data_IF_514193197027
#
_entry.id   IF_514193197027
#
_cell.length_a   1.000
_cell.length_b   1.000
_cell.length_c   1.000
_cell.angle_alpha   90.00
_cell.angle_beta   90.00
_cell.angle_gamma   90.00
#
_symmetry.space_group_name_H-M   'P 1'
#
loop_
_entity.id
_entity.type
_entity.pdbx_description
1 polymer ?
#
# COMPACT_ATOMS: atom_id res chain seq x y z
N UNK A 1 16.37 -6.21 39.68
CA UNK A 1 17.52 -6.40 38.02
C UNK A 1 18.83 -5.79 38.38
N UNK A 2 20.20 -6.06 37.74
CA UNK A 2 21.16 -6.22 37.93
C UNK A 2 22.08 -6.09 36.57
N UNK A 3 23.61 -5.61 36.85
CA UNK A 3 24.24 -5.59 35.65
C UNK A 3 23.95 -6.70 34.54
N UNK A 4 24.29 -8.24 35.29
CA UNK A 4 24.09 -9.09 34.57
C UNK A 4 22.77 -9.42 33.73
N UNK A 5 21.49 -9.31 34.38
CA UNK A 5 20.41 -8.91 33.94
C UNK A 5 20.38 -7.81 32.47
N UNK A 6 20.95 -6.84 32.76
CA UNK A 6 21.14 -5.95 31.19
C UNK A 6 22.26 -6.30 30.52
N UNK A 7 23.39 -6.80 31.13
CA UNK A 7 23.99 -8.06 30.17
C UNK A 7 23.37 -9.03 28.82
N UNK A 8 22.86 -9.39 29.48
CA UNK A 8 22.13 -10.92 28.90
C UNK A 8 20.80 -9.80 27.87
N UNK A 9 20.39 -9.41 28.05
CA UNK A 9 19.29 -8.50 27.09
C UNK A 9 20.07 -8.19 26.28
N UNK A 10 21.07 -7.61 26.30
CA UNK A 10 22.48 -6.88 25.28
C UNK A 10 22.63 -7.55 24.34
N UNK A 11 23.09 -9.23 24.94
CA UNK A 11 23.81 -10.18 24.29
C UNK A 11 22.41 -11.14 23.30
N UNK A 12 21.37 -11.17 23.93
CA UNK A 12 19.99 -11.35 23.65
C UNK A 12 19.60 -10.88 22.26
N UNK A 13 19.65 -9.21 22.54
CA UNK A 13 19.23 -8.72 21.41
C UNK A 13 20.61 -8.01 20.29
N UNK A 14 21.75 -8.53 20.19
CA UNK A 14 22.51 -8.87 19.50
C UNK A 14 22.23 -9.80 18.83
N UNK A 15 21.89 -10.92 19.47
CA UNK A 15 21.46 -12.29 18.93
C UNK A 15 20.31 -12.27 17.64
N UNK A 16 19.61 -11.00 18.02
CA UNK A 16 17.93 -10.79 16.54
C UNK A 16 17.41 -10.99 17.45
N UNK A 17 17.02 -11.32 19.08
CA UNK A 17 16.27 -11.64 20.10
C UNK A 17 15.38 -10.30 20.18
N UNK A 18 13.93 -10.16 20.14
CA UNK A 18 12.77 -9.10 20.70
C UNK A 18 12.78 -9.55 22.08
N UNK A 19 13.41 -8.07 22.73
CA UNK A 19 13.69 -8.19 24.80
C UNK A 19 13.13 -6.93 24.96
N UNK A 20 12.11 -6.47 26.04
CA UNK A 20 11.72 -5.70 26.41
C UNK A 20 13.44 -4.94 27.52
N UNK A 21 13.56 -3.73 26.82
CA UNK A 21 14.79 -2.95 27.46
C UNK A 21 14.33 -1.31 27.46
N UNK A 22 14.42 -0.75 26.49
CA UNK A 22 14.16 0.44 26.01
C UNK A 22 12.85 0.89 25.59
N UNK A 23 12.02 1.93 25.51
CA UNK A 23 10.80 1.83 24.80
C UNK A 23 11.39 2.17 23.56
N UNK A 24 12.21 2.62 22.87
CA UNK A 24 12.67 3.12 21.13
C UNK A 24 12.86 1.67 20.94
N UNK A 25 13.17 0.74 21.67
CA UNK A 25 13.35 -0.63 20.85
C UNK A 25 12.11 -1.39 21.56
N UNK A 26 11.16 -1.11 21.27
CA UNK A 26 10.13 -1.94 21.53
C UNK A 26 9.19 -2.18 22.55
N UNK A 27 7.98 -2.07 22.87
CA UNK A 27 6.98 -2.34 24.35
C UNK A 27 7.00 -4.12 23.92
N UNK A 28 6.02 -4.50 24.92
CA UNK A 28 5.15 -5.64 24.88
C UNK A 28 3.89 -4.85 23.97
N UNK A 29 3.46 -4.17 23.66
CA UNK A 29 2.72 -3.55 23.02
C UNK A 29 2.54 -3.42 21.41
N UNK A 30 4.31 -2.45 21.31
CA UNK A 30 4.44 -2.64 19.54
C UNK A 30 4.69 -4.25 19.47
N UNK A 31 5.15 -5.30 19.90
CA UNK A 31 5.80 -6.23 19.61
C UNK A 31 4.25 -7.11 19.50
N UNK A 32 3.05 -6.48 20.38
CA UNK A 32 2.01 -7.55 19.75
C UNK A 32 1.41 -6.96 18.35
N UNK A 33 1.45 -5.90 17.93
CA UNK A 33 1.02 -5.23 16.82
C UNK A 33 2.11 -5.95 16.18
N UNK A 34 3.33 -6.12 15.85
CA UNK A 34 4.51 -6.49 14.98
C UNK A 34 4.24 -8.29 14.59
N UNK A 35 3.86 -8.87 15.84
CA UNK A 35 2.88 -10.22 15.66
C UNK A 35 1.25 -10.23 15.20
N UNK A 36 0.93 -9.45 15.00
CA UNK A 36 -0.59 -9.74 14.21
C UNK A 36 -0.39 -9.01 12.90
N UNK A 37 0.48 -8.35 12.43
CA UNK A 37 0.90 -7.92 11.27
C UNK A 37 1.50 -9.44 10.49
N UNK A 38 2.22 -9.79 11.21
CA UNK A 38 3.35 -10.75 10.70
C UNK A 38 2.48 -12.11 10.07
N UNK A 39 1.50 -12.34 11.38
CA UNK A 39 0.30 -13.33 10.82
C UNK A 39 -0.14 -12.89 9.98
N UNK A 40 -0.94 -12.12 9.55
CA UNK A 40 -1.24 -11.80 8.31
C UNK A 40 -0.39 -11.75 7.23
N UNK A 41 0.08 -11.25 7.03
CA UNK A 41 1.42 -10.88 5.93
C UNK A 41 2.11 -12.38 5.88
N UNK A 42 2.35 -13.14 6.49
CA UNK A 42 2.75 -14.23 6.34
C UNK A 42 4.89 -13.86 6.31
N UNK A 43 5.01 -13.37 7.09
CA UNK A 43 6.63 -12.93 7.19
C UNK A 43 7.58 -13.95 8.17
N UNK A 44 8.75 -13.54 8.07
CA UNK A 44 9.56 -14.09 8.53
C UNK A 44 9.44 -13.22 9.82
N UNK A 45 9.74 -11.89 10.50
CA UNK A 45 9.37 -10.75 10.80
C UNK A 45 8.67 -9.60 10.56
N UNK A 46 8.29 -9.00 11.13
CA UNK A 46 7.65 -7.66 10.62
C UNK A 46 8.33 -6.52 11.85
N UNK A 47 8.30 -5.17 10.97
CA UNK A 47 8.76 -3.72 11.52
C UNK A 47 7.80 -2.65 11.48
N UNK A 48 7.79 -1.91 12.42
CA UNK A 48 6.95 -1.23 12.57
C UNK A 48 7.96 0.39 12.30
N UNK A 49 6.90 1.30 11.71
CA UNK A 49 7.92 2.15 11.18
C UNK A 49 6.43 3.42 11.56
N UNK A 50 6.92 5.37 11.94
CA UNK A 50 6.20 6.05 12.38
C UNK A 50 5.30 6.96 11.71
N UNK A 51 5.33 6.22 9.87
CA UNK A 51 4.69 6.61 8.94
C UNK A 51 4.79 5.21 7.74
N UNK A 52 3.59 5.15 6.84
CA UNK A 52 3.89 4.46 6.04
C UNK A 52 4.69 4.79 4.83
N UNK A 53 5.31 6.32 4.82
CA UNK A 53 6.20 6.81 3.91
C UNK A 53 7.55 6.17 4.36
N UNK A 54 7.66 6.19 5.63
CA UNK A 54 9.13 5.58 6.48
C UNK A 54 9.08 4.15 6.07
N UNK A 55 8.01 3.65 6.14
CA UNK A 55 8.05 2.03 6.11
C UNK A 55 8.42 1.65 4.57
N UNK A 56 7.71 2.79 3.53
CA UNK A 56 8.20 2.44 2.30
C UNK A 56 9.40 3.10 1.64
N UNK A 57 10.35 3.71 2.04
CA UNK A 57 11.31 4.14 2.34
C UNK A 57 12.86 3.25 2.73
N UNK A 58 12.07 2.12 3.79
CA UNK A 58 12.99 1.29 4.57
C UNK A 58 14.06 0.36 3.59
N UNK A 59 13.14 -0.38 2.55
CA UNK A 59 13.45 -1.18 1.68
C UNK A 59 14.65 -0.30 0.98
N UNK A 60 14.36 1.02 0.76
CA UNK A 60 15.94 1.91 -0.21
C UNK A 60 17.04 1.68 0.45
N UNK A 61 16.68 2.20 1.93
CA UNK A 61 17.88 2.65 2.55
C UNK A 61 18.15 1.27 3.19
N UNK A 62 18.11 -0.10 3.39
CA UNK A 62 18.49 -0.60 3.99
C UNK A 62 18.52 -1.92 2.63
N UNK A 63 18.65 -1.96 1.73
CA UNK A 63 18.77 -3.23 1.02
C UNK A 63 19.88 -2.51 -0.46
N UNK A 64 19.77 -1.27 -0.66
CA UNK A 64 20.37 -0.56 -1.88
C UNK A 64 21.95 -0.39 -1.65
N UNK A 65 22.65 -0.67 -2.28
CA UNK A 65 24.13 0.80 -2.28
C UNK A 65 23.99 1.46 -3.43
N UNK A 66 25.08 1.98 -3.46
CA UNK A 66 25.47 2.88 -4.22
C UNK A 66 25.83 1.84 -5.54
N UNK A 67 25.61 2.34 -7.05
CA UNK A 67 26.07 1.62 -8.02
C UNK A 67 24.87 0.50 -8.32
N UNK A 68 23.31 0.07 -7.28
CA UNK A 68 22.85 -0.12 -7.71
C UNK A 68 21.67 0.02 -8.53
N UNK A 69 20.74 -0.73 -9.47
CA UNK A 69 19.93 -0.15 -10.64
C UNK A 69 18.32 -1.16 -9.61
N UNK A 70 17.19 0.06 -9.77
CA UNK A 70 16.37 -0.14 -9.49
C UNK A 70 15.44 -0.34 -10.17
N UNK A 71 14.17 -1.21 -10.66
CA UNK A 71 13.46 -1.20 -11.70
C UNK A 71 11.79 -0.48 -10.96
N UNK A 72 10.93 0.12 -10.62
CA UNK A 72 9.94 0.51 -10.39
C UNK A 72 8.36 0.32 -11.27
N UNK A 73 7.61 0.06 -10.82
CA UNK A 73 6.20 -0.12 -11.65
C UNK A 73 6.04 1.70 -11.29
N UNK A 74 5.17 1.70 -13.18
CA UNK A 74 4.51 3.10 -13.26
C UNK A 74 3.78 3.39 -12.46
N UNK A 75 3.06 3.32 -11.91
CA UNK A 75 1.97 2.98 -11.12
C UNK A 75 1.95 3.16 -9.84
N UNK A 76 3.38 2.90 -9.24
CA UNK A 76 3.16 3.08 -7.43
C UNK A 76 3.44 4.62 -7.14
N UNK A 77 2.83 4.63 -5.79
CA UNK A 77 2.58 5.58 -4.77
C UNK A 77 3.77 6.94 -5.17
N UNK A 78 2.90 8.19 -5.42
CA UNK A 78 3.44 9.31 -5.89
C UNK A 78 4.93 9.71 -4.50
N UNK A 79 4.47 9.46 -3.62
CA UNK A 79 5.91 9.71 -2.37
C UNK A 79 7.13 8.34 -2.75
N UNK A 80 6.62 7.80 -2.96
CA UNK A 80 7.80 6.49 -3.63
C UNK A 80 8.41 6.52 -4.82
N UNK A 81 7.65 7.11 -5.74
CA UNK A 81 8.68 7.83 -7.06
C UNK A 81 9.57 8.99 -6.56
N UNK A 82 9.29 10.03 -5.56
CA UNK A 82 9.94 10.30 -5.12
C UNK A 82 11.46 10.33 -4.40
N UNK A 83 10.94 9.23 -3.75
CA UNK A 83 11.98 8.44 -3.12
C UNK A 83 12.88 8.18 -4.09
N UNK A 84 12.70 7.45 -5.19
CA UNK A 84 13.38 6.93 -5.88
C UNK A 84 14.23 7.88 -7.00
N UNK A 85 13.49 8.88 -7.50
CA UNK A 85 14.07 9.98 -8.02
C UNK A 85 14.95 11.27 -7.71
N UNK A 86 14.47 11.22 -6.51
CA UNK A 86 14.92 12.77 -5.42
C UNK A 86 16.13 12.18 -4.30
N UNK A 87 15.85 11.38 -3.58
CA UNK A 87 16.80 10.25 -2.65
C UNK A 87 17.79 9.32 -3.31
N UNK A 88 17.46 8.16 -3.76
CA UNK A 88 17.83 7.36 -4.55
C UNK A 88 18.89 8.05 -5.27
N UNK A 89 18.74 8.49 -6.71
CA UNK A 89 19.47 9.28 -7.13
C UNK A 89 20.61 10.03 -7.04
N UNK A 90 20.63 10.51 -6.12
CA UNK A 90 21.53 11.46 -5.04
C UNK A 90 22.12 10.89 -4.48
N UNK A 91 22.25 9.80 -4.65
CA UNK A 91 23.06 8.47 -4.00
C UNK A 91 24.05 7.62 -4.56
N UNK A 92 24.12 7.31 -5.58
CA UNK A 92 24.13 6.35 -6.93
C UNK A 92 23.34 5.90 -7.35
N UNK A 93 22.42 5.36 -6.83
CA UNK A 93 21.55 4.12 -7.07
C UNK A 93 20.38 4.83 -8.42
N UNK A 94 20.64 4.30 -9.78
CA UNK A 94 19.84 3.99 -10.83
C UNK A 94 18.52 3.89 -10.59
N UNK A 95 17.18 4.33 -10.81
CA UNK A 95 15.99 4.20 -10.67
C UNK A 95 15.69 3.95 -12.38
N UNK A 96 14.49 3.07 -12.72
CA UNK A 96 13.99 3.08 -13.88
C UNK A 96 12.48 2.92 -13.93
N UNK A 97 11.45 3.41 -14.65
CA UNK A 97 10.49 3.14 -14.40
C UNK A 97 9.78 1.88 -15.52
N UNK A 98 9.02 1.18 -15.29
CA UNK A 98 8.46 0.46 -16.20
C UNK A 98 7.12 0.36 -16.33
N UNK A 99 6.20 0.24 -17.19
CA UNK A 99 4.90 0.10 -18.08
C UNK A 99 4.84 -1.15 -18.25
N UNK A 100 3.87 -2.01 -17.56
CA UNK A 100 3.82 -3.38 -18.42
C UNK A 100 3.66 -4.62 -16.71
N UNK A 101 4.23 -5.77 -17.35
CA UNK A 101 4.27 -6.78 -16.37
C UNK A 101 5.62 -7.61 -16.33
N UNK A 102 5.59 -8.93 -16.08
CA UNK A 102 7.03 -9.36 -15.87
C UNK A 102 7.81 -9.76 -17.05
N UNK A 103 7.44 -9.52 -17.99
CA UNK A 103 8.04 -9.90 -19.46
C UNK A 103 8.98 -8.26 -19.67
N UNK A 104 8.16 -7.30 -19.32
CA UNK A 104 8.98 -5.74 -19.92
C UNK A 104 9.68 -5.71 -18.41
N UNK A 105 9.65 -6.22 -17.38
CA UNK A 105 10.74 -6.42 -16.32
C UNK A 105 11.94 -7.19 -17.04
N UNK A 106 11.71 -8.11 -17.11
CA UNK A 106 12.60 -9.23 -17.53
C UNK A 106 13.76 -8.51 -18.57
N UNK A 107 12.91 -8.04 -19.38
CA UNK A 107 13.76 -7.07 -20.81
C UNK A 107 14.83 -6.23 -20.47
N UNK A 108 14.65 -5.49 -19.40
CA UNK A 108 15.03 -4.42 -18.55
C UNK A 108 15.72 -4.60 -17.42
N UNK A 109 16.16 -5.90 -16.91
CA UNK A 109 16.70 -6.40 -16.20
C UNK A 109 18.37 -5.81 -16.25
N UNK A 110 19.27 -5.37 -15.63
CA UNK A 110 20.69 -5.02 -15.42
C UNK A 110 21.12 -6.42 -15.19
N UNK A 111 22.70 -6.48 -15.04
CA UNK A 111 24.02 -7.23 -13.80
C UNK A 111 23.36 -6.99 -12.51
N UNK A 112 23.29 -5.14 -12.26
CA UNK A 112 23.30 -4.70 -11.49
C UNK A 112 21.72 -4.01 -10.49
N UNK A 113 20.48 -4.95 -11.12
CA UNK A 113 19.43 -4.53 -10.92
C UNK A 113 18.88 -5.49 -9.65
N UNK A 114 19.19 -4.20 -8.39
CA UNK A 114 19.20 -5.11 -7.03
C UNK A 114 17.40 -5.41 -6.89
N UNK A 115 16.78 -4.10 -7.01
CA UNK A 115 15.55 -4.55 -6.37
C UNK A 115 14.42 -3.93 -8.21
N UNK A 116 13.36 -5.17 -7.63
CA UNK A 116 11.97 -4.72 -8.59
C UNK A 116 10.73 -3.88 -7.12
N UNK A 117 10.20 -2.84 -7.51
CA UNK A 117 9.23 -2.57 -6.44
C UNK A 117 7.58 -2.00 -7.32
N UNK A 118 6.77 -2.35 -7.05
CA UNK A 118 5.56 -2.46 -7.41
C UNK A 118 4.66 -2.03 -6.02
N UNK A 119 3.33 -1.70 -6.43
CA UNK A 119 1.83 -1.07 -5.63
C UNK A 119 1.21 -1.86 -6.46
N UNK A 120 0.20 -3.49 -5.36
CA UNK A 120 -0.10 -4.42 -5.69
C UNK A 120 -1.51 -4.33 -5.28
N UNK A 121 -2.42 -3.57 -6.31
CA UNK A 121 -2.76 -2.96 -7.37
C UNK A 121 -1.80 -1.77 -7.44
N UNK A 122 -1.55 -1.36 -8.24
CA UNK A 122 -1.32 -0.04 -8.62
C UNK A 122 -2.02 1.37 -7.76
N UNK A 123 -1.39 2.20 -7.56
CA UNK A 123 -1.65 3.50 -7.02
C UNK A 123 -3.01 4.06 -8.07
N UNK A 124 -3.78 4.60 -7.54
CA UNK A 124 -5.39 5.47 -8.13
C UNK A 124 -5.48 4.77 -9.45
N UNK A 125 -4.86 4.18 -10.42
CA UNK A 125 -5.32 2.97 -11.94
C UNK A 125 -5.58 1.59 -11.49
N UNK A 126 -5.26 0.90 -10.38
CA UNK A 126 -5.19 0.17 -9.34
C UNK A 126 -4.77 -1.32 -10.42
N UNK A 127 -4.49 -1.21 -11.73
CA UNK A 127 -3.37 -1.93 -12.14
C UNK A 127 -2.93 -3.55 -11.64
N UNK A 128 -3.30 -4.69 -11.61
CA UNK A 128 -2.74 -5.81 -10.59
C UNK A 128 -1.54 -6.67 -11.75
N UNK A 129 -0.63 -6.63 -11.04
CA UNK A 129 0.65 -7.32 -11.78
C UNK A 129 0.55 -9.07 -11.22
N UNK A 130 0.81 -9.55 -12.31
CA UNK A 130 1.27 -10.99 -11.90
C UNK A 130 2.60 -11.29 -11.08
N UNK A 131 1.98 -11.35 -9.80
CA UNK A 131 2.94 -11.08 -8.82
C UNK A 131 4.33 -12.87 -9.27
N UNK A 132 3.28 -13.94 -9.11
CA UNK A 132 4.39 -14.92 -9.29
C UNK A 132 5.21 -15.13 -10.26
N UNK A 133 4.74 -14.33 -11.62
CA UNK A 133 5.80 -14.62 -12.66
C UNK A 133 6.30 -13.48 -12.75
N UNK A 134 6.25 -12.19 -11.94
CA UNK A 134 7.64 -11.46 -11.69
C UNK A 134 8.48 -12.01 -10.30
N UNK A 135 8.06 -13.32 -9.71
CA UNK A 135 9.03 -13.79 -8.66
C UNK A 135 10.10 -14.65 -9.24
N UNK A 136 9.01 -15.15 -10.25
CA UNK A 136 9.93 -16.39 -11.43
C UNK A 136 10.61 -16.03 -11.95
N UNK A 137 11.00 -14.61 -12.97
CA UNK A 137 11.28 -13.82 -13.83
C UNK A 137 12.79 -13.27 -12.90
N UNK A 138 12.79 -12.74 -11.49
CA UNK A 138 13.68 -12.99 -10.57
C UNK A 138 14.59 -14.02 -9.71
N UNK A 139 14.05 -15.35 -10.27
CA UNK A 139 14.63 -16.50 -9.61
C UNK A 139 16.36 -16.88 -9.94
N UNK A 140 16.73 -17.25 -8.77
CA UNK A 140 18.22 -17.21 -9.19
C UNK A 140 19.51 -15.83 -9.36
N UNK A 141 18.47 -14.72 -9.16
CA UNK A 141 19.27 -13.29 -9.03
C UNK A 141 19.12 -12.83 -7.98
N UNK A 142 20.04 -11.66 -7.44
CA UNK A 142 20.54 -10.95 -6.48
C UNK A 142 19.84 -9.89 -6.60
N UNK A 143 18.27 -10.05 -7.02
CA UNK A 143 17.26 -9.03 -6.98
C UNK A 143 16.26 -9.36 -5.51
N UNK A 144 15.61 -8.35 -5.09
CA UNK A 144 14.44 -8.35 -4.27
C UNK A 144 13.03 -7.67 -4.87
N UNK A 145 12.54 -8.18 -4.62
CA UNK A 145 10.99 -7.85 -5.25
C UNK A 145 10.26 -7.34 -3.76
N UNK A 146 9.93 -6.26 -4.01
CA UNK A 146 9.13 -5.23 -2.86
C UNK A 146 7.95 -5.29 -3.27
N UNK A 147 6.83 -5.09 -2.63
CA UNK A 147 5.43 -5.16 -3.12
C UNK A 147 4.77 -3.87 -1.83
N UNK A 148 4.03 -2.60 -2.41
CA UNK A 148 3.80 -2.34 -1.12
C UNK A 148 2.01 -2.80 -1.28
N UNK A 149 1.55 -3.47 -0.57
CA UNK A 149 0.53 -4.27 0.02
C UNK A 149 -0.70 -3.49 0.19
N UNK A 150 -0.58 -2.02 0.74
CA UNK A 150 -1.21 -1.12 1.39
C UNK A 150 -2.90 -1.52 1.15
N UNK A 151 -3.07 -1.51 -0.05
CA UNK A 151 -4.45 -1.85 -0.66
C UNK A 151 -5.27 -3.39 -0.50
N UNK A 152 -4.11 -4.20 -0.45
CA UNK A 152 -4.60 -5.26 -0.12
C UNK A 152 -4.47 -6.07 1.54
N UNK A 153 -3.84 -5.09 2.27
CA UNK A 153 -3.90 -5.43 4.03
C UNK A 153 -5.02 -4.59 4.40
N UNK A 154 -5.96 -5.70 5.25
CA UNK A 154 -4.96 -6.58 6.57
C UNK A 154 -5.73 -8.23 5.44
N UNK A 155 -5.20 -9.62 5.31
CA UNK A 155 -5.63 -10.03 4.81
C UNK A 155 -6.37 -10.55 3.55
N UNK A 156 -6.29 -9.72 2.60
CA UNK A 156 -6.89 -9.68 1.24
C UNK A 156 -5.73 -10.23 -0.37
N UNK A 157 -4.44 -9.99 -0.08
CA UNK A 157 -3.45 -10.06 -0.41
C UNK A 157 -2.33 -10.57 0.25
N UNK A 158 -1.75 -11.81 -0.06
CA UNK A 158 -0.38 -12.24 0.74
C UNK A 158 1.12 -12.48 0.45
N UNK A 159 1.43 -11.22 -0.90
CA UNK A 159 2.47 -11.03 -1.77
C UNK A 159 3.69 -11.80 -1.04
N UNK A 160 4.38 -11.86 -0.33
CA UNK A 160 5.30 -12.70 1.01
C UNK A 160 5.02 -14.18 0.28
N UNK A 161 4.05 -15.03 -0.01
CA UNK A 161 3.53 -16.49 -0.25
C UNK A 161 3.06 -16.37 -1.70
N UNK A 162 3.46 -15.17 -2.19
CA UNK A 162 3.25 -15.35 -3.90
C UNK A 162 4.86 -14.78 -3.74
N UNK A 163 5.60 -14.93 -3.44
CA UNK A 163 7.07 -14.38 -3.97
C UNK A 163 7.52 -13.57 -3.52
N UNK A 164 7.45 -12.33 -3.20
CA UNK A 164 7.77 -10.98 -2.70
C UNK A 164 9.28 -11.38 -1.60
N UNK A 165 9.95 -10.74 -1.60
CA UNK A 165 10.87 -10.74 -0.28
C UNK A 165 10.05 -9.97 0.87
N UNK A 166 9.64 -8.76 0.25
CA UNK A 166 9.22 -7.51 1.15
C UNK A 166 7.68 -7.17 0.93
N UNK A 167 7.01 -7.06 2.35
CA UNK A 167 5.39 -6.73 2.06
C UNK A 167 5.36 -5.04 2.83
N UNK A 168 5.25 -3.94 2.12
CA UNK A 168 4.92 -2.88 2.80
C UNK A 168 3.65 -2.83 3.10
N UNK A 169 3.15 -1.80 4.09
CA UNK A 169 1.45 -1.76 4.41
C UNK A 169 1.83 -0.37 5.45
N UNK A 170 1.24 0.44 4.67
CA UNK A 170 0.27 1.73 5.39
C UNK A 170 -0.26 1.55 6.51
N UNK A 171 -0.23 1.21 7.37
CA UNK A 171 -1.32 0.59 8.79
C UNK A 171 -1.85 1.91 8.48
N UNK A 172 -1.66 3.28 8.83
CA UNK A 172 -2.64 4.10 9.15
C UNK A 172 -4.24 4.13 8.10
N UNK A 173 -4.24 2.62 7.26
CA UNK A 173 -5.17 2.69 6.34
C UNK A 173 -6.40 1.66 6.61
N UNK A 174 -6.63 0.49 6.23
CA UNK A 174 -7.35 -0.42 6.99
C UNK A 174 -7.28 -1.16 7.63
N UNK A 175 -6.08 -1.37 8.64
CA UNK A 175 -5.52 -1.74 9.46
C UNK A 175 -5.96 -1.23 10.56
N UNK A 176 -5.60 0.42 10.92
CA UNK A 176 -6.04 1.25 11.93
C UNK A 176 -7.80 1.86 11.39
N UNK A 177 -7.94 1.99 10.57
CA UNK A 177 -9.24 2.13 10.01
C UNK A 177 -10.42 3.13 10.76
N UNK A 178 -9.91 4.08 11.35
CA UNK A 178 -10.13 5.44 12.03
C UNK A 178 -9.83 7.08 11.61
N UNK A 179 -9.08 6.96 10.83
CA UNK A 179 -8.31 8.51 10.28
C UNK A 179 -7.82 9.24 11.59
N UNK A 180 -7.01 7.90 12.51
CA UNK A 180 -6.80 8.59 14.07
C UNK A 180 -5.25 8.38 14.12
N UNK A 181 -4.73 7.76 13.53
CA UNK A 181 -3.52 7.55 13.40
C UNK A 181 -2.50 7.12 12.09
N UNK A 182 -1.36 7.61 12.50
CA UNK A 182 -0.03 7.60 10.68
C UNK A 182 0.89 6.65 11.54
N UNK A 183 1.20 5.47 10.77
CA UNK A 183 2.24 4.12 10.49
C UNK A 183 1.93 2.95 9.61
N UNK A 184 3.78 3.26 9.54
CA UNK A 184 3.68 1.87 8.44
C UNK A 184 4.09 0.72 9.12
N UNK A 185 4.33 -0.77 8.40
CA UNK A 185 5.01 -1.81 8.50
C UNK A 185 5.67 -1.87 7.35
N UNK A 186 6.65 -3.48 7.84
CA UNK A 186 7.42 -3.93 6.64
C UNK A 186 7.22 -5.44 7.34
N UNK A 187 6.95 -5.85 6.57
CA UNK A 187 6.87 -7.57 6.96
C UNK A 187 8.09 -8.19 5.74
N UNK A 188 8.95 -8.91 6.22
CA UNK A 188 10.01 -9.27 5.30
C UNK A 188 10.10 -10.73 5.49
N UNK A 189 10.39 -11.74 4.31
CA UNK A 189 11.04 -12.68 3.86
C UNK A 189 12.42 -13.42 4.40
N UNK A 190 12.25 -14.68 4.63
CA UNK A 190 14.09 -15.49 5.23
C UNK A 190 15.44 -14.56 4.90
N UNK A 191 15.04 -14.16 3.92
CA UNK A 191 16.26 -13.64 2.57
C UNK A 191 16.75 -12.11 3.50
N UNK A 192 15.65 -11.27 3.67
CA UNK A 192 16.23 -10.06 4.06
C UNK A 192 15.57 -10.03 6.09
N UNK A 193 14.96 -10.20 6.35
CA UNK A 193 14.58 -10.03 7.65
C UNK A 193 15.37 -9.57 9.08
N UNK A 194 16.34 -10.96 8.46
CA UNK A 194 17.52 -10.10 9.92
C UNK A 194 18.31 -8.72 9.52
N UNK A 195 18.48 -8.56 8.42
CA UNK A 195 19.14 -7.63 7.97
C UNK A 195 18.10 -5.99 7.95
N UNK A 196 17.24 -6.33 7.66
CA UNK A 196 15.99 -4.91 7.90
C UNK A 196 15.56 -4.99 9.11
N UNK A 197 15.72 -5.76 9.74
CA UNK A 197 15.02 -5.12 11.24
C UNK A 197 16.37 -5.12 11.90
N UNK A 198 17.64 -5.18 12.23
CA UNK A 198 18.75 -4.95 12.59
C UNK A 198 19.09 -3.03 11.76
N UNK A 199 18.61 -2.99 10.70
CA UNK A 199 18.78 -1.65 10.24
C UNK A 199 17.72 -0.43 10.41
N UNK A 200 16.43 -0.88 10.93
CA UNK A 200 15.68 -0.75 11.56
C UNK A 200 16.26 -0.01 12.69
N UNK A 201 16.46 -0.58 13.92
CA UNK A 201 17.10 -0.59 14.97
C UNK A 201 17.92 0.22 14.52
N UNK A 202 19.20 0.45 13.83
CA UNK A 202 20.21 1.62 13.66
C UNK A 202 19.76 2.69 13.61
N UNK A 203 18.24 2.86 12.85
CA UNK A 203 18.24 4.35 12.52
C UNK A 203 17.07 4.46 12.89
N UNK A 204 16.76 3.82 14.14
CA UNK A 204 15.70 4.69 15.19
C UNK A 204 14.25 4.34 15.00
N UNK A 205 14.13 3.68 14.28
CA UNK A 205 12.59 3.69 13.45
C UNK A 205 11.79 2.73 15.04
N UNK A 206 10.94 3.41 15.44
CA UNK A 206 10.14 3.24 16.53
C UNK A 206 9.21 4.06 16.30
N UNK A 207 7.14 3.16 16.98
CA UNK A 207 6.57 3.59 17.16
C UNK A 207 5.70 3.79 18.41
N UNK A 208 5.07 4.71 18.97
CA UNK A 208 4.29 5.11 20.18
C UNK A 208 3.27 3.73 20.39
N UNK A 209 3.99 3.27 22.00
CA UNK A 209 2.60 2.58 22.03
C UNK A 209 1.49 2.78 22.34
N UNK A 210 1.04 4.04 22.39
CA UNK A 210 -0.56 4.27 22.07
C UNK A 210 -1.24 4.19 20.51
N UNK A 211 -0.27 4.26 19.81
CA UNK A 211 -0.69 4.47 18.54
C UNK A 211 -0.59 2.90 18.21
N UNK A 212 0.39 1.65 18.07
CA UNK A 212 0.68 0.29 18.10
C UNK A 212 -0.90 0.30 19.44
N UNK A 213 -1.49 0.33 20.54
CA UNK A 213 -2.22 0.24 21.07
C UNK A 213 -4.20 0.47 19.83
N UNK A 214 -3.85 1.35 19.65
CA UNK A 214 -5.00 1.97 18.38
C UNK A 214 -5.32 1.14 17.10
N UNK A 215 -3.60 0.96 16.65
CA UNK A 215 -3.70 -0.10 15.35
C UNK A 215 -4.23 -1.38 15.79
N UNK A 216 -4.12 -1.76 17.33
CA UNK A 216 -4.61 -3.72 17.38
C UNK A 216 -6.41 -3.22 17.69
N UNK A 217 -6.82 -2.18 18.44
CA UNK A 217 -7.95 -1.72 18.13
C UNK A 217 -8.65 -1.88 16.68
N UNK A 218 -8.37 -0.91 15.80
CA UNK A 218 -8.64 -1.20 14.59
C UNK A 218 -8.75 -2.61 14.05
N UNK A 219 -7.49 -3.01 14.17
CA UNK A 219 -7.18 -4.74 13.05
C UNK A 219 -8.58 -5.52 13.94
N UNK A 220 -9.24 -5.00 15.01
CA UNK A 220 -9.61 -6.23 15.52
C UNK A 220 -11.32 -6.22 14.78
N UNK A 221 -11.16 -5.17 14.82
CA UNK A 221 -12.67 -4.56 13.51
C UNK A 221 -12.88 -4.30 12.10
N UNK A 222 -11.24 -5.08 11.63
CA UNK A 222 -10.92 -4.54 10.16
C UNK A 222 -11.67 -5.51 9.75
N UNK A 223 -11.85 -6.98 9.93
CA UNK A 223 -13.35 -7.87 8.86
C UNK A 223 -14.00 -7.21 8.97
N UNK A 224 -14.97 -6.83 10.17
CA UNK A 224 -16.57 -6.03 9.47
C UNK A 224 -16.19 -5.04 8.77
N UNK A 225 -15.28 -4.36 8.84
CA UNK A 225 -15.63 -2.58 8.28
C UNK A 225 -15.27 -3.18 7.02
N UNK A 226 -14.19 -3.69 6.40
CA UNK A 226 -13.81 -4.34 4.96
C UNK A 226 -15.07 -5.32 4.44
N UNK A 227 -16.20 -5.89 5.14
CA UNK A 227 -16.95 -6.38 4.32
C UNK A 227 -18.26 -4.94 4.12
N UNK A 228 -18.12 -4.29 5.06
CA UNK A 228 -19.07 -3.27 5.00
C UNK A 228 -18.74 -2.05 3.51
N UNK A 229 -17.47 -2.20 4.00
CA UNK A 229 -16.94 -1.19 2.66
C UNK A 229 -17.07 -1.89 1.21
N UNK A 230 -16.52 -2.99 1.52
CA UNK A 230 -16.77 -3.86 -0.36
C UNK A 230 -18.36 -4.05 -0.18
N UNK A 231 -19.89 -4.29 0.35
CA UNK A 231 -20.59 -4.29 0.25
C UNK A 231 -21.21 -2.59 0.08
N UNK A 232 -21.17 -2.02 0.36
CA UNK A 232 -21.10 -0.31 -0.07
C UNK A 232 -20.44 -0.20 -1.37
N UNK A 233 -19.39 -0.25 -1.68
CA UNK A 233 -18.82 -0.18 -3.18
C UNK A 233 -19.33 -1.01 -4.12
N UNK A 234 -19.84 -2.57 -3.71
CA UNK A 234 -20.65 -2.99 -4.68
C UNK A 234 -21.68 -2.33 -5.31
N UNK A 235 -23.05 -1.40 -4.32
CA UNK A 235 -23.80 -0.73 -4.23
C UNK A 235 -23.63 0.57 -5.41
N UNK A 236 -22.20 1.26 -4.97
CA UNK A 236 -22.24 2.47 -5.65
C UNK A 236 -21.39 2.23 -7.03
N UNK A 237 -20.93 0.98 -6.95
CA UNK A 237 -20.07 0.63 -8.56
C UNK A 237 -21.15 0.01 -9.19
N UNK A 238 -22.29 -0.56 -8.76
CA UNK A 238 -23.61 -1.06 -9.80
C UNK A 238 -24.70 0.29 -9.73
N UNK A 239 -24.47 1.73 -9.05
CA UNK A 239 -24.95 3.16 -9.65
C UNK A 239 -24.68 3.63 -10.39
N UNK A 240 -23.20 3.58 -10.57
CA UNK A 240 -22.34 4.26 -11.70
C UNK A 240 -22.33 3.85 -12.55
N UNK A 241 -22.82 2.30 -12.83
CA UNK A 241 -22.73 1.69 -14.16
C UNK A 241 -23.31 2.49 -14.85
N UNK A 242 -24.70 2.83 -14.75
CA UNK A 242 -25.73 3.27 -15.68
C UNK A 242 -25.81 4.64 -15.53
N UNK A 243 -23.96 5.83 -15.02
CA UNK A 243 -24.26 6.56 -15.50
C UNK A 243 -23.78 7.33 -16.52
N UNK A 244 -24.56 7.97 -17.71
CA UNK A 244 -23.67 8.30 -18.68
C UNK A 244 -22.59 9.32 -18.50
N UNK A 245 -21.79 9.68 -17.73
CA UNK A 245 -21.09 10.35 -17.84
C UNK A 245 -19.82 9.45 -16.96
N UNK A 246 -20.01 8.29 -16.82
CA UNK A 246 -19.00 7.23 -16.19
C UNK A 246 -18.68 6.86 -17.60
N UNK A 247 -17.27 6.37 -18.13
CA UNK A 247 -16.44 5.77 -19.64
C UNK A 247 -16.20 4.77 -18.56
N UNK A 248 -15.62 4.34 -17.43
CA UNK A 248 -15.00 3.18 -17.01
C UNK A 248 -14.84 3.34 -15.67
N UNK A 249 -15.20 2.10 -14.56
CA UNK A 249 -14.49 2.28 -13.42
C UNK A 249 -12.95 1.42 -13.47
N UNK A 250 -12.58 1.42 -12.47
CA UNK A 250 -11.34 1.44 -12.17
C UNK A 250 -11.37 0.59 -11.10
N UNK A 251 -11.24 -0.89 -11.04
CA UNK A 251 -11.54 -1.55 -9.71
C UNK A 251 -11.65 -2.89 -9.70
N UNK A 252 -9.94 -4.02 -9.49
CA UNK A 252 -9.95 -5.13 -9.77
C UNK A 252 -10.55 -6.23 -9.38
N UNK A 253 -11.26 -5.77 -8.43
CA UNK A 253 -12.72 -6.28 -8.22
C UNK A 253 -13.60 -6.77 -9.15
N UNK A 254 -13.60 -5.77 -10.20
CA UNK A 254 -14.92 -5.54 -11.06
C UNK A 254 -14.94 -6.34 -12.22
N UNK A 255 -16.11 -7.75 -12.62
CA UNK A 255 -15.60 -7.92 -13.50
C UNK A 255 -14.85 -7.69 -14.79
N UNK A 256 -15.23 -6.27 -15.21
CA UNK A 256 -14.86 -5.57 -16.75
C UNK A 256 -13.07 -4.92 -16.49
N UNK A 257 -12.95 -4.88 -15.69
CA UNK A 257 -11.57 -4.50 -15.16
C UNK A 257 -10.39 -5.56 -15.57
N UNK A 258 -9.42 -4.44 -16.81
CA UNK A 258 -8.12 -6.01 -17.24
C UNK A 258 -7.47 -6.49 -16.05
N UNK A 259 -7.40 -6.50 -15.03
CA UNK A 259 -6.59 -6.81 -13.92
C UNK A 259 -7.52 -7.95 -12.96
N UNK A 260 -8.89 -7.85 -13.24
CA UNK A 260 -9.72 -8.51 -12.59
C UNK A 260 -9.33 -10.66 -12.75
N UNK A 261 -8.99 -10.87 -13.58
CA UNK A 261 -8.50 -12.60 -13.44
C UNK A 261 -7.35 -12.74 -12.80
N UNK A 262 -6.76 -11.64 -12.90
CA UNK A 262 -5.53 -11.55 -11.88
C UNK A 262 -5.93 -11.66 -10.42
N UNK A 263 -6.66 -10.27 -9.91
CA UNK A 263 -6.95 -10.19 -8.87
C UNK A 263 -8.16 -11.30 -8.15
N UNK A 264 -8.80 -12.16 -9.00
CA UNK A 264 -9.82 -13.57 -8.38
C UNK A 264 -8.68 -14.42 -8.46
N UNK A 265 -7.23 -14.76 -9.13
CA UNK A 265 -7.10 -15.53 -8.59
C UNK A 265 -6.04 -15.58 -7.17
N UNK A 266 -5.28 -14.35 -7.11
CA UNK A 266 -4.48 -14.24 -6.00
C UNK A 266 -5.09 -13.15 -5.07
N UNK A 267 -6.06 -12.74 -5.03
CA UNK A 267 -6.90 -11.97 -3.94
C UNK A 267 -7.87 -12.58 -3.40
N UNK A 268 -8.40 -12.56 -1.93
CA UNK A 268 -9.19 -12.99 -1.32
C UNK A 268 -10.74 -12.00 -1.05
N UNK A 269 -10.25 -10.89 -1.49
CA UNK A 269 -11.02 -9.75 -1.48
C UNK A 269 -10.64 -8.37 -1.66
N UNK A 270 -11.84 -7.66 -1.93
CA UNK A 270 -12.13 -5.70 -2.09
C UNK A 270 -12.25 -5.17 -1.07
N UNK A 271 -11.93 -3.71 -1.14
CA UNK A 271 -12.29 -2.51 -0.44
C UNK A 271 -12.81 -1.68 -1.24
N UNK A 272 -12.90 -0.57 -0.41
CA UNK A 272 -13.77 0.59 -0.32
C UNK A 272 -13.01 1.50 -1.30
N UNK A 273 -11.92 0.82 -2.10
CA UNK A 273 -11.22 2.19 -2.73
C UNK A 273 -11.20 2.02 -4.74
N UNK A 274 -11.56 2.88 -5.31
CA UNK A 274 -11.71 2.84 -6.92
C UNK A 274 -11.41 4.24 -7.13
N UNK A 275 -11.24 3.92 -9.04
CA UNK A 275 -11.34 5.20 -9.60
C UNK A 275 -12.38 5.20 -10.64
N UNK A 276 -13.29 6.29 -11.13
CA UNK A 276 -13.80 6.51 -12.07
C UNK A 276 -13.70 7.35 -13.32
N UNK A 277 -13.31 6.75 -14.46
CA UNK A 277 -13.26 7.84 -15.62
C UNK A 277 -14.14 8.14 -16.34
N UNK A 278 -14.03 10.16 -16.14
CA UNK A 278 -15.37 10.27 -16.96
C UNK A 278 -15.27 9.74 -18.22
N UNK A 279 -16.61 10.25 -19.05
CA UNK A 279 -16.68 10.67 -20.34
C UNK A 279 -15.85 11.44 -21.32
N UNK A 280 -15.49 10.75 -22.26
CA UNK A 280 -13.89 11.86 -23.12
C UNK A 280 -14.63 13.33 -23.64
N UNK A 281 -15.81 13.03 -23.41
CA UNK A 281 -16.30 15.27 -23.79
C UNK A 281 -15.88 16.10 -22.52
N UNK A 282 -15.72 14.95 -20.91
CA UNK A 282 -15.11 15.60 -19.81
C UNK A 282 -13.66 15.42 -19.65
N UNK A 283 -13.42 17.34 -18.93
CA UNK A 283 -12.12 17.51 -18.89
C UNK A 283 -11.26 17.15 -17.43
N UNK A 284 -10.54 17.98 -16.88
CA UNK A 284 -9.91 17.54 -15.42
C UNK A 284 -10.97 18.64 -15.07
N UNK A 285 -10.80 20.05 -15.46
CA UNK A 285 -11.79 20.57 -14.86
C UNK A 285 -13.15 20.37 -14.32
N UNK A 286 -13.70 19.82 -15.36
CA UNK A 286 -14.78 18.74 -14.95
C UNK A 286 -15.20 18.17 -13.77
N UNK A 287 -13.93 17.03 -13.53
CA UNK A 287 -14.07 16.23 -12.44
C UNK A 287 -13.44 17.33 -11.22
N UNK A 288 -12.51 18.54 -11.03
CA UNK A 288 -12.52 19.08 -10.08
C UNK A 288 -13.65 19.51 -9.82
N UNK A 289 -15.15 19.93 -10.47
CA UNK A 289 -16.06 20.51 -10.60
C UNK A 289 -17.42 19.58 -9.84
N UNK A 290 -17.18 18.24 -10.25
CA UNK A 290 -17.68 17.01 -9.29
C UNK A 290 -17.42 17.05 -8.23
N UNK A 291 -15.96 16.91 -7.73
CA UNK A 291 -15.50 16.76 -6.28
C UNK A 291 -16.01 17.96 -5.34
N UNK A 292 -15.55 18.93 -5.60
CA UNK A 292 -16.05 20.22 -5.00
C UNK A 292 -17.69 20.44 -4.82
N UNK A 293 -18.15 19.80 -5.48
CA UNK A 293 -19.56 19.80 -5.87
C UNK A 293 -20.08 18.95 -4.58
N UNK A 294 -19.15 17.79 -4.00
CA UNK A 294 -19.70 16.92 -3.32
C UNK A 294 -19.37 17.30 -1.87
N UNK A 295 -20.48 16.76 -0.86
CA UNK A 295 -21.10 17.66 0.08
C UNK A 295 -20.66 16.71 1.65
N UNK A 296 -21.28 14.94 1.57
CA UNK A 296 -20.77 13.94 1.92
C UNK A 296 -19.03 13.59 1.91
N UNK A 297 -18.56 13.53 0.62
CA UNK A 297 -17.48 12.66 0.40
C UNK A 297 -16.29 14.32 0.95
N UNK A 298 -15.73 14.03 1.83
CA UNK A 298 -14.02 14.76 1.81
C UNK A 298 -13.25 14.70 0.85
N UNK A 299 -12.91 15.99 0.54
CA UNK A 299 -11.59 16.29 -0.10
C UNK A 299 -9.77 15.61 0.15
N UNK A 300 -9.52 14.81 -0.28
CA UNK A 300 -8.42 13.91 0.31
C UNK A 300 -7.84 12.86 0.27
N UNK A 301 -6.58 13.07 0.72
CA UNK A 301 -5.45 12.22 -0.46
C UNK A 301 -5.51 10.88 -0.04
N UNK A 302 -5.88 10.48 1.41
CA UNK A 302 -5.99 9.32 2.50
C UNK A 302 -7.03 8.59 1.85
N UNK A 303 -7.23 7.25 2.78
CA UNK A 303 -8.23 6.03 2.55
C UNK A 303 -8.36 5.53 3.58
N UNK A 304 -9.33 4.62 3.60
CA UNK A 304 -9.51 3.21 4.23
C UNK A 304 -10.00 3.56 5.90
N UNK A 305 -10.27 4.83 6.13
CA UNK A 305 -10.91 5.44 7.10
C UNK A 305 -12.46 5.18 7.12
N UNK A 306 -13.13 5.82 8.27
CA UNK A 306 -14.98 5.02 8.13
C UNK A 306 -15.42 6.58 6.71
N UNK A 307 -15.01 7.79 6.82
CA UNK A 307 -15.36 8.47 6.15
C UNK A 307 -15.50 8.41 4.75
N UNK A 308 -15.98 8.65 3.43
CA UNK A 308 -16.00 8.86 2.21
C UNK A 308 -14.78 10.15 1.40
N UNK A 309 -13.90 9.50 0.49
CA UNK A 309 -13.22 10.33 0.58
C UNK A 309 -13.17 10.96 -0.83
N UNK A 310 -13.13 12.03 -1.69
CA UNK A 310 -12.99 12.04 -3.09
C UNK A 310 -12.08 12.58 -3.56
N UNK A 311 -11.03 12.80 -4.58
CA UNK A 311 -9.94 13.46 -5.23
C UNK A 311 -9.88 13.51 -7.00
N UNK A 312 -9.20 14.43 -7.51
CA UNK A 312 -8.91 14.51 -8.35
C UNK A 312 -7.47 14.43 -8.86
N UNK A 313 -6.62 13.92 -10.12
CA UNK A 313 -5.30 14.07 -10.39
C UNK A 313 -4.92 14.78 -11.83
N UNK A 314 -4.46 15.87 -11.78
CA UNK A 314 -3.95 16.50 -13.02
C UNK A 314 -3.37 15.73 -14.25
N UNK A 315 -2.38 14.81 -13.31
CA UNK A 315 -1.30 14.16 -13.86
C UNK A 315 -1.10 13.07 -13.16
N UNK A 316 -1.22 11.74 -13.79
CA UNK A 316 -1.32 10.97 -13.42
C UNK A 316 0.50 9.47 -14.30
N UNK A 317 1.05 9.38 -13.53
CA UNK A 317 1.83 8.92 -14.62
C UNK A 317 1.43 7.06 -14.63
N UNK A 318 2.15 6.81 -16.15
CA UNK A 318 1.48 5.87 -16.89
C UNK A 318 0.03 5.84 -17.01
N UNK A 319 -0.76 6.62 -17.19
CA UNK A 319 -2.09 7.46 -17.28
C UNK A 319 -2.70 7.86 -18.84
N UNK A 320 -3.17 7.09 -19.42
CA UNK A 320 -3.45 7.64 -20.61
C UNK A 320 -5.08 7.85 -21.01
N UNK A 321 -6.06 7.31 -20.13
CA UNK A 321 -7.11 7.74 -20.18
C UNK A 321 -7.63 9.26 -20.04
N UNK A 322 -8.89 9.12 -20.06
CA UNK A 322 -9.36 10.58 -19.53
C UNK A 322 -9.11 11.02 -18.35
N UNK A 323 -10.13 12.47 -17.50
CA UNK A 323 -10.73 12.65 -16.29
C UNK A 323 -10.86 11.31 -15.38
N UNK A 324 -9.80 11.44 -14.14
CA UNK A 324 -9.97 10.39 -13.03
C UNK A 324 -10.73 10.96 -11.76
N UNK A 325 -11.51 10.86 -11.63
CA UNK A 325 -11.69 10.76 -9.80
C UNK A 325 -11.74 9.78 -9.15
N UNK A 326 -10.52 9.75 -8.31
CA UNK A 326 -10.37 8.70 -7.13
C UNK A 326 -11.54 8.72 -5.97
N UNK A 327 -11.75 7.76 -5.53
CA UNK A 327 -13.34 7.63 -4.69
C UNK A 327 -12.46 6.87 -3.48
N UNK A 328 -13.16 6.91 -2.25
CA UNK A 328 -13.11 5.67 -1.33
C UNK A 328 -14.14 5.84 -0.50
N UNK A 329 -14.92 4.82 -0.70
CA UNK A 329 -16.36 4.73 -0.26
C UNK A 329 -16.08 4.47 1.16
N UNK A 330 -16.66 5.25 2.11
CA UNK A 330 -16.74 4.62 3.60
C UNK A 330 -17.56 4.74 4.12
N UNK A 331 -17.98 4.16 5.14
CA UNK A 331 -19.71 3.64 6.25
C UNK A 331 -20.67 3.88 6.17
N UNK A 332 -20.45 5.28 5.80
CA UNK A 332 -21.84 5.76 5.59
C UNK A 332 -23.17 5.44 5.37
N UNK A 333 -24.05 5.61 4.99
CA UNK A 333 -25.66 4.63 4.14
C UNK A 333 -25.14 4.97 2.80
N UNK A 334 -25.10 3.98 1.51
CA UNK A 334 -24.68 3.68 0.25
C UNK A 334 -25.76 4.31 -0.18
N UNK A 335 -27.19 4.66 0.32
CA UNK A 335 -28.06 5.42 -0.77
C UNK A 335 -27.83 7.05 -0.32
N UNK A 336 -27.09 7.82 0.47
CA UNK A 336 -26.64 8.61 0.73
C UNK A 336 -25.11 9.05 -0.28
N UNK A 337 -24.45 8.22 -0.18
CA UNK A 337 -23.17 8.12 -0.91
C UNK A 337 -23.71 8.39 -2.30
N UNK A 338 -24.85 7.08 -2.81
CA UNK A 338 -25.39 7.81 -3.97
C UNK A 338 -25.68 9.04 -4.60
N UNK A 339 -27.11 9.21 -3.44
CA UNK A 339 -27.10 10.83 -3.96
C UNK A 339 -25.95 11.84 -3.85
N UNK A 340 -25.30 11.67 -2.89
CA UNK A 340 -24.23 12.93 -2.83
C UNK A 340 -23.40 12.92 -4.36
N UNK A 341 -22.83 11.66 -4.90
CA UNK A 341 -21.95 11.59 -5.99
C UNK A 341 -23.48 11.89 -7.41
N UNK A 342 -24.74 11.49 -7.42
CA UNK A 342 -25.96 12.10 -8.41
C UNK A 342 -26.05 13.49 -8.36
N UNK A 343 -26.05 14.24 -7.48
CA UNK A 343 -25.73 15.73 -7.10
C UNK A 343 -24.39 16.13 -7.65
N UNK A 344 -23.56 15.54 -7.57
CA UNK A 344 -21.93 15.72 -8.25
C UNK A 344 -21.89 15.87 -9.86
N UNK A 345 -22.70 14.23 -10.35
CA UNK A 345 -22.46 14.26 -11.86
C UNK A 345 -23.52 14.91 -12.12
N UNK A 346 -24.46 15.90 -11.65
CA UNK A 346 -25.39 16.56 -12.44
C UNK A 346 -24.84 17.46 -12.84
N UNK A 347 -23.77 18.15 -12.14
CA UNK A 347 -23.04 19.45 -12.37
C UNK A 347 -22.52 19.18 -13.66
N UNK A 348 -22.07 18.03 -14.25
CA UNK A 348 -21.64 17.80 -15.85
C UNK A 348 -22.55 18.11 -16.75
#
# INVERSE_FOLDING_TARGET
>A
KDTKTRQSIRDRRAAGERCFSYGAAGTPTTFALEDAINEIEGGKRTMLFPTGLAAVAHPFLSLLLPGDHVLLAETIYGPARSIAANYSSKRGITCEFYEGGHEEVKKRLKPNTRMVYLDNPGSIVYDVQDLPALAATLKGRDTYLVVDNTWGCPGMYKPLALGADVSIVAITKYVAGHSDLVMGSVSAGPRVADRMWKDANILGQSVSSDDAFNALKGLRTASARLAMHRQHTAEVIGWLERQPQVKRILYPAHPKDPGHELWKRDFKGANGLLSIELADKFKQADADRVVDSLRLFGIGASWGGYESLALTYPSIPGWKGGALIRLHIGLEDPADIIEDLAKGLAAL
#
